data_IF_120761130727
#
_entry.id   IF_120761130727
#
_cell.length_a   1.000
_cell.length_b   1.000
_cell.length_c   1.000
_cell.angle_alpha   90.00
_cell.angle_beta   90.00
_cell.angle_gamma   90.00
#
_symmetry.space_group_name_H-M   'P 1'
#
loop_
_entity.id
_entity.type
_entity.pdbx_description
1 polymer ?
#
# COMPACT_ATOMS: atom_id res chain seq x y z
N UNK A 1 0.73 -7.36 12.43
CA UNK A 1 1.53 -6.27 13.34
C UNK A 1 0.68 -6.36 14.80
N UNK A 2 -0.44 -6.46 15.41
CA UNK A 2 -0.78 -6.70 16.59
C UNK A 2 -0.19 -7.81 17.14
N UNK A 3 0.01 -8.89 16.51
CA UNK A 3 0.65 -10.02 17.29
C UNK A 3 2.28 -10.18 17.06
N UNK A 4 2.81 -9.15 16.71
CA UNK A 4 4.04 -9.43 16.80
C UNK A 4 4.78 -8.33 16.95
N UNK A 5 4.65 -7.27 16.85
CA UNK A 5 5.44 -5.97 17.95
C UNK A 5 4.02 -5.50 18.86
N UNK A 6 2.90 -5.83 18.65
CA UNK A 6 1.92 -5.37 19.75
C UNK A 6 1.43 -4.44 19.31
N UNK A 7 1.22 -3.66 18.68
CA UNK A 7 0.97 -2.32 18.27
C UNK A 7 -0.23 -1.94 18.15
N UNK A 8 -0.99 -2.32 17.65
CA UNK A 8 -2.35 -3.05 17.02
C UNK A 8 -3.03 -4.01 18.15
N UNK A 9 -4.13 -3.68 18.18
CA UNK A 9 -5.13 -4.85 19.14
C UNK A 9 -5.10 -6.22 18.21
N UNK A 10 -5.04 -6.88 19.28
CA UNK A 10 -4.99 -6.98 20.71
C UNK A 10 -3.83 -6.62 21.19
N UNK A 11 -2.87 -5.96 20.69
CA UNK A 11 -1.75 -5.58 21.76
C UNK A 11 -0.63 -6.87 22.14
N UNK A 12 -0.68 -8.37 21.45
CA UNK A 12 -0.04 -9.08 22.14
C UNK A 12 1.62 -9.30 20.98
N UNK A 13 2.27 -9.47 21.99
CA UNK A 13 3.52 -9.93 21.73
C UNK A 13 4.12 -11.14 21.74
N UNK A 14 3.60 -12.06 20.51
CA UNK A 14 3.50 -13.54 20.47
C UNK A 14 3.67 -14.66 18.96
N UNK A 15 5.03 -14.80 18.72
CA UNK A 15 5.41 -15.41 17.50
C UNK A 15 4.54 -16.41 16.55
N UNK A 16 4.33 -17.30 17.95
CA UNK A 16 3.93 -18.54 17.15
C UNK A 16 2.40 -18.09 17.19
N UNK A 17 1.90 -17.25 18.22
CA UNK A 17 0.25 -17.01 18.09
C UNK A 17 0.08 -15.87 16.98
N UNK A 18 1.20 -15.18 16.14
CA UNK A 18 0.92 -14.59 14.86
C UNK A 18 1.19 -15.89 13.72
N UNK A 19 2.08 -16.48 13.82
CA UNK A 19 1.24 -17.91 13.05
C UNK A 19 0.51 -18.03 12.52
N UNK A 20 -0.50 -18.76 14.06
CA UNK A 20 -1.37 -18.98 13.94
C UNK A 20 -2.68 -17.73 13.38
N UNK A 21 -2.67 -16.94 14.24
CA UNK A 21 -3.74 -16.24 13.23
C UNK A 21 -3.07 -16.09 11.43
N UNK A 22 -2.01 -15.94 11.23
CA UNK A 22 -1.80 -15.64 9.29
C UNK A 22 -2.13 -16.56 9.05
N UNK A 23 -2.16 -18.13 9.15
CA UNK A 23 -3.10 -19.21 8.75
C UNK A 23 -4.09 -18.94 8.73
N UNK A 24 -4.69 -18.81 9.96
CA UNK A 24 -6.22 -18.54 10.17
C UNK A 24 -6.94 -17.29 9.21
N UNK A 25 -6.20 -16.46 8.76
CA UNK A 25 -6.07 -15.53 7.68
C UNK A 25 -6.31 -16.06 6.72
N UNK A 26 -5.36 -16.93 5.85
CA UNK A 26 -5.34 -17.40 4.70
C UNK A 26 -6.37 -18.33 4.69
N UNK A 27 -7.16 -19.12 5.64
CA UNK A 27 -7.65 -20.24 5.17
C UNK A 27 -9.27 -19.76 5.47
N UNK A 28 -9.71 -18.54 6.30
CA UNK A 28 -10.59 -17.79 6.20
C UNK A 28 -10.93 -16.95 4.85
N UNK A 29 -10.00 -16.09 4.08
CA UNK A 29 -10.19 -15.80 2.71
C UNK A 29 -10.52 -16.90 1.45
N UNK A 30 -9.85 -18.17 1.78
CA UNK A 30 -10.24 -19.19 0.48
C UNK A 30 -11.60 -19.41 1.15
N UNK A 31 -12.28 -20.00 1.93
CA UNK A 31 -13.45 -20.00 2.69
C UNK A 31 -14.98 -19.05 1.89
N UNK A 32 -14.24 -17.69 2.23
CA UNK A 32 -14.84 -16.67 2.04
C UNK A 32 -15.28 -16.16 0.56
N UNK A 33 -14.32 -16.70 -0.36
CA UNK A 33 -14.05 -16.81 -2.32
C UNK A 33 -14.79 -17.82 -2.05
N UNK A 34 -14.52 -18.87 -1.37
CA UNK A 34 -15.40 -20.39 -2.02
C UNK A 34 -17.46 -19.99 -1.67
N UNK A 35 -17.41 -19.65 -0.44
CA UNK A 35 -18.67 -18.70 0.04
C UNK A 35 -19.39 -18.02 -0.72
N UNK A 36 -18.87 -16.89 -1.27
CA UNK A 36 -19.07 -16.09 -2.44
C UNK A 36 -19.66 -16.36 -3.78
N UNK A 37 -18.41 -17.02 -4.31
CA UNK A 37 -18.96 -17.78 -5.83
C UNK A 37 -19.74 -18.71 -5.64
N UNK A 38 -20.03 -19.54 -4.27
CA UNK A 38 -21.30 -19.96 -4.49
C UNK A 38 -22.67 -19.44 -4.19
N UNK A 39 -22.56 -18.13 -4.47
CA UNK A 39 -24.01 -17.44 -3.75
C UNK A 39 -23.96 -16.35 -4.80
N UNK A 40 -22.92 -16.55 -5.90
CA UNK A 40 -22.36 -14.88 -6.86
C UNK A 40 -21.41 -15.59 -7.50
N UNK A 41 -21.20 -16.16 -8.89
CA UNK A 41 -20.22 -16.87 -9.76
C UNK A 41 -20.02 -15.44 -10.37
N UNK A 42 -20.41 -14.68 -10.60
CA UNK A 42 -19.70 -13.26 -11.15
C UNK A 42 -18.83 -12.00 -10.04
N UNK A 43 -19.02 -12.71 -9.03
CA UNK A 43 -18.45 -12.00 -7.88
C UNK A 43 -16.97 -11.84 -8.15
N UNK A 44 -16.11 -10.87 -7.78
CA UNK A 44 -14.58 -11.35 -7.67
C UNK A 44 -14.29 -10.48 -6.26
N UNK A 45 -13.43 -11.42 -5.73
CA UNK A 45 -12.83 -11.72 -5.08
C UNK A 45 -11.26 -11.29 -4.70
N UNK A 46 -10.91 -11.05 -3.81
CA UNK A 46 -9.29 -10.43 -3.93
C UNK A 46 -9.20 -10.22 -1.95
N UNK A 47 -7.79 -9.93 -1.90
CA UNK A 47 -7.30 -9.62 -0.69
C UNK A 47 -6.59 -8.13 -1.19
N UNK A 48 -6.86 -7.33 0.05
CA UNK A 48 -5.56 -6.29 0.15
C UNK A 48 -4.88 -5.97 0.73
N UNK A 49 -3.83 -6.16 0.49
CA UNK A 49 -2.26 -6.11 1.47
C UNK A 49 -1.48 -5.14 1.25
N UNK A 50 -0.58 -4.88 2.75
CA UNK A 50 -0.17 -3.84 2.99
C UNK A 50 1.55 -3.97 2.15
N UNK A 51 1.67 -3.49 1.53
CA UNK A 51 3.35 -4.05 0.52
C UNK A 51 4.43 -3.40 0.76
N UNK A 52 5.49 -3.50 0.74
CA UNK A 52 6.69 -2.39 0.83
C UNK A 52 7.58 -2.54 -0.42
N UNK A 53 7.84 -1.53 -0.48
CA UNK A 53 9.17 -1.63 -1.72
C UNK A 53 10.54 -2.17 -1.11
N UNK A 54 11.25 -3.32 -0.52
CA UNK A 54 12.28 -3.59 -0.20
C UNK A 54 13.54 -3.17 -0.97
N UNK A 55 14.29 -1.90 -0.99
CA UNK A 55 15.25 -1.80 -1.11
C UNK A 55 16.88 -1.77 -0.75
N UNK A 56 17.88 -3.04 -1.55
CA UNK A 56 19.68 -3.08 -0.22
C UNK A 56 19.85 -1.32 -0.46
N UNK A 57 20.36 -1.09 0.28
CA UNK A 57 21.33 -0.14 0.66
C UNK A 57 22.48 0.13 -0.53
N UNK A 58 23.28 -1.29 -0.51
CA UNK A 58 23.71 -1.21 -1.73
C UNK A 58 23.65 -2.92 -2.37
N UNK A 59 24.71 -3.07 -3.38
CA UNK A 59 24.45 -4.12 -4.32
C UNK A 59 25.26 -5.01 -4.04
N UNK A 60 25.80 -5.73 -2.32
CA UNK A 60 25.78 -6.50 -1.88
C UNK A 60 24.60 -8.06 -2.56
N UNK A 61 25.46 -8.78 -2.19
CA UNK A 61 24.48 -10.10 -2.38
C UNK A 61 24.16 -10.41 -1.46
N UNK A 62 24.40 -10.38 -0.25
CA UNK A 62 23.89 -10.56 0.69
C UNK A 62 22.60 -9.96 1.18
N UNK A 63 22.58 -8.42 0.87
CA UNK A 63 21.99 -7.67 1.00
C UNK A 63 20.63 -7.97 0.27
N UNK A 64 20.32 -8.54 -1.52
CA UNK A 64 19.78 -8.93 -2.10
C UNK A 64 18.98 -10.17 -1.47
N UNK A 65 19.72 -11.09 -0.90
CA UNK A 65 19.21 -12.22 -0.50
C UNK A 65 18.79 -12.00 0.57
N UNK A 66 19.06 -10.88 1.48
CA UNK A 66 17.38 -10.49 3.09
C UNK A 66 16.76 -9.74 2.16
N UNK A 67 16.82 -8.74 0.99
CA UNK A 67 15.60 -7.89 0.27
C UNK A 67 14.93 -9.20 0.07
N UNK A 68 15.00 -10.13 -1.13
CA UNK A 68 14.74 -11.32 -1.85
C UNK A 68 13.33 -12.28 -0.37
N UNK A 69 14.08 -12.43 0.63
CA UNK A 69 13.80 -12.88 1.64
C UNK A 69 12.56 -12.07 2.60
N UNK A 70 12.60 -11.00 2.64
CA UNK A 70 11.37 -9.82 3.49
C UNK A 70 10.56 -9.69 1.88
N UNK A 71 11.00 -9.47 1.19
CA UNK A 71 9.89 -9.62 0.14
C UNK A 71 8.79 -10.60 0.21
N UNK A 72 9.32 -11.77 0.09
CA UNK A 72 8.41 -13.21 0.35
C UNK A 72 7.51 -13.03 1.43
N UNK A 73 8.37 -13.18 2.70
CA UNK A 73 7.13 -12.76 3.68
C UNK A 73 6.08 -12.08 3.97
N UNK A 74 6.78 -10.83 3.47
CA UNK A 74 6.26 -9.70 3.38
C UNK A 74 5.12 -9.50 2.82
N UNK A 75 5.41 -9.16 1.14
CA UNK A 75 4.72 -8.92 0.10
C UNK A 75 4.02 -10.17 -0.19
N UNK A 76 4.63 -11.32 -0.61
CA UNK A 76 4.69 -12.33 -1.65
C UNK A 76 3.41 -13.59 -0.82
N UNK A 77 4.06 -13.96 0.95
CA UNK A 77 3.51 -14.97 0.97
C UNK A 77 2.21 -15.41 1.38
N UNK A 78 1.53 -14.09 1.45
CA UNK A 78 -0.13 -14.11 1.50
C UNK A 78 -1.15 -14.30 0.88
N UNK A 79 -0.28 -13.84 -0.65
CA UNK A 79 -0.78 -13.96 -2.36
C UNK A 79 -0.72 -15.30 -2.15
N UNK A 80 0.41 -16.02 -1.84
CA UNK A 80 1.04 -17.06 -2.54
C UNK A 80 -0.04 -18.50 -1.98
N UNK A 81 -0.52 -17.54 -0.60
CA UNK A 81 -1.13 -19.07 0.40
C UNK A 81 -2.44 -19.07 -0.11
N UNK A 82 -3.35 -17.88 -0.58
CA UNK A 82 -4.09 -17.66 -1.07
C UNK A 82 -4.24 -18.00 -2.89
N UNK A 83 -3.61 -18.14 -3.61
CA UNK A 83 -3.37 -18.67 -5.20
C UNK A 83 -4.58 -19.83 -4.76
N UNK A 84 -5.32 -19.18 -6.54
CA UNK A 84 -6.62 -20.16 -6.89
C UNK A 84 -7.80 -19.82 -5.70
N UNK A 85 -7.58 -18.98 -5.09
CA UNK A 85 -8.85 -18.43 -4.40
C UNK A 85 -8.67 -16.64 -4.47
N UNK A 86 -8.42 -16.49 -5.14
CA UNK A 86 -8.37 -15.00 -5.62
C UNK A 86 -8.53 -14.53 -7.09
N UNK A 87 -9.53 -13.85 -7.49
CA UNK A 87 -9.52 -13.11 -8.93
C UNK A 87 -9.00 -11.88 -9.00
N UNK A 88 -8.48 -11.36 -8.04
CA UNK A 88 -7.39 -10.10 -8.41
C UNK A 88 -6.51 -9.75 -6.85
N UNK A 89 -5.41 -8.86 -7.30
CA UNK A 89 -4.63 -8.30 -5.96
C UNK A 89 -4.94 -7.14 -5.89
N UNK A 90 -5.55 -6.83 -4.50
CA UNK A 90 -5.18 -5.56 -3.99
C UNK A 90 -4.01 -5.00 -3.87
N UNK A 91 -3.21 -3.46 -3.11
CA UNK A 91 -1.72 -3.24 -3.05
C UNK A 91 -2.03 -2.56 -2.88
N UNK A 92 -1.82 -1.91 -1.25
CA UNK A 92 -1.65 -0.79 -0.26
C UNK A 92 -0.07 -0.89 -0.72
N UNK A 93 0.02 0.59 -0.79
CA UNK A 93 1.80 1.01 -1.06
C UNK A 93 1.95 2.33 -1.00
N UNK A 94 2.88 2.69 0.20
CA UNK A 94 3.26 4.22 0.88
C UNK A 94 4.68 4.60 0.82
N UNK A 95 5.59 3.08 1.11
CA UNK A 95 6.72 3.82 1.44
C UNK A 95 8.03 2.52 1.26
N UNK A 96 9.27 2.40 0.97
CA UNK A 96 10.23 2.07 1.11
C UNK A 96 10.69 1.50 2.24
N UNK A 97 11.48 0.11 2.11
CA UNK A 97 12.48 -0.04 3.58
C UNK A 97 13.66 -0.33 3.25
N UNK A 98 15.16 0.23 3.71
CA UNK A 98 16.29 0.30 3.21
C UNK A 98 16.53 -0.59 3.96
N UNK A 99 17.26 -1.69 3.23
CA UNK A 99 17.68 -3.28 3.88
C UNK A 99 19.09 -3.31 3.57
N UNK A 100 20.27 -4.06 4.54
CA UNK A 100 21.60 -3.93 5.06
C UNK A 100 22.12 -2.86 5.70
N UNK A 101 23.28 -2.92 5.43
CA UNK A 101 24.48 -2.14 6.47
C UNK A 101 24.85 -1.36 5.18
N UNK A 102 25.46 0.14 5.04
CA UNK A 102 26.12 1.25 4.63
C UNK A 102 27.08 1.88 5.28
N UNK A 103 27.85 2.42 4.43
CA UNK A 103 28.74 3.23 4.68
C UNK A 103 28.53 4.25 4.23
N UNK A 104 28.96 5.42 4.79
CA UNK A 104 28.02 6.71 4.06
C UNK A 104 27.02 7.35 4.69
N UNK A 105 26.39 8.58 4.31
CA UNK A 105 25.40 9.51 4.44
C UNK A 105 24.39 9.08 3.79
N UNK A 106 22.99 8.71 4.15
CA UNK A 106 21.91 8.38 2.92
C UNK A 106 21.13 9.54 2.59
N UNK A 107 20.99 9.74 1.19
CA UNK A 107 20.39 10.37 0.38
C UNK A 107 19.07 11.24 1.37
N UNK A 108 18.94 11.79 1.25
CA UNK A 108 17.85 12.42 2.26
C UNK A 108 16.66 12.70 1.21
N UNK A 109 15.53 11.79 1.01
CA UNK A 109 14.42 12.24 0.17
C UNK A 109 13.55 12.87 0.98
N UNK A 110 12.45 13.28 0.15
CA UNK A 110 11.51 14.05 0.58
C UNK A 110 10.64 13.21 1.96
N UNK A 111 9.72 13.73 2.25
CA UNK A 111 9.52 13.03 3.46
C UNK A 111 7.50 13.58 3.74
N UNK A 112 6.59 12.33 4.01
CA UNK A 112 4.91 13.16 4.80
C UNK A 112 5.33 13.42 6.04
N UNK A 113 4.26 14.16 6.76
CA UNK A 113 4.46 14.78 8.30
C UNK A 113 4.85 13.66 9.13
N UNK A 114 4.38 12.51 8.74
CA UNK A 114 4.93 11.21 9.62
C UNK A 114 6.05 10.55 9.64
N UNK A 115 6.94 11.50 8.80
CA UNK A 115 8.24 11.17 8.21
C UNK A 115 8.58 10.21 7.14
N UNK A 116 7.38 9.22 6.57
CA UNK A 116 7.79 8.26 5.87
C UNK A 116 8.45 8.85 4.60
N UNK A 117 9.49 8.30 4.03
CA UNK A 117 10.39 8.78 2.58
C UNK A 117 9.04 8.43 1.37
N UNK A 118 9.18 9.74 0.40
CA UNK A 118 7.98 9.34 -0.74
C UNK A 118 8.87 9.00 -1.96
N UNK A 119 8.97 8.03 -2.17
CA UNK A 119 8.92 6.82 -2.99
C UNK A 119 8.32 6.31 -4.38
N UNK A 120 7.72 7.49 -5.23
CA UNK A 120 7.03 6.91 -6.42
C UNK A 120 7.65 5.59 -7.11
N UNK A 121 8.82 4.93 -7.74
CA UNK A 121 9.40 4.65 -8.19
C UNK A 121 9.28 2.80 -7.24
N UNK A 122 9.15 2.82 -5.80
CA UNK A 122 8.63 1.79 -5.26
C UNK A 122 7.39 1.04 -5.02
N UNK A 123 6.42 1.88 -5.73
CA UNK A 123 4.93 1.09 -6.33
C UNK A 123 5.11 0.22 -7.72
N UNK A 124 6.21 0.92 -8.51
CA UNK A 124 6.38 0.03 -9.69
C UNK A 124 6.86 -0.97 -9.48
N UNK A 125 8.30 -0.52 -8.66
CA UNK A 125 8.87 -2.41 -8.42
C UNK A 125 8.21 -3.72 -7.98
N UNK A 126 6.80 -2.55 -6.93
CA UNK A 126 6.10 -4.01 -6.23
C UNK A 126 5.10 -4.37 -7.05
N UNK A 127 4.41 -3.42 -7.85
CA UNK A 127 3.64 -4.21 -8.68
C UNK A 127 4.44 -4.70 -10.09
N UNK A 128 5.48 -4.67 -10.33
CA UNK A 128 6.00 -5.45 -11.35
C UNK A 128 6.80 -6.44 -10.66
N UNK A 129 7.20 -6.78 -9.59
CA UNK A 129 7.28 -8.17 -8.50
C UNK A 129 5.99 -8.80 -8.93
N UNK A 130 4.43 -8.52 -8.76
CA UNK A 130 3.52 -8.95 -8.15
C UNK A 130 3.05 -9.71 -9.89
N UNK A 131 3.60 -9.13 -10.72
CA UNK A 131 3.33 -9.37 -12.25
C UNK A 131 3.00 -10.99 -12.34
N UNK A 132 4.19 -11.91 -11.38
CA UNK A 132 4.24 -13.41 -11.54
C UNK A 132 2.94 -14.17 -10.96
N UNK A 133 2.17 -13.52 -10.33
CA UNK A 133 0.86 -13.75 -9.91
C UNK A 133 0.27 -13.84 -11.08
N UNK A 134 0.10 -13.60 -12.15
CA UNK A 134 -0.82 -13.43 -13.31
C UNK A 134 -2.18 -12.94 -12.50
N UNK A 135 -2.51 -12.21 -11.75
CA UNK A 135 -3.77 -12.13 -11.73
C UNK A 135 -4.03 -10.39 -11.88
N UNK A 136 -5.20 -9.63 -12.19
CA UNK A 136 -4.97 -8.23 -12.03
C UNK A 136 -4.98 -7.93 -10.78
N UNK A 137 -4.63 -6.32 -10.70
CA UNK A 137 -4.05 -5.62 -9.55
C UNK A 137 -4.37 -4.70 -9.85
N UNK A 138 -5.19 -4.28 -8.35
CA UNK A 138 -5.61 -3.07 -7.72
C UNK A 138 -5.15 -2.20 -6.88
N UNK A 139 -4.03 -0.80 -7.22
CA UNK A 139 -3.84 -0.15 -6.16
C UNK A 139 -5.04 -0.02 -5.54
N UNK A 140 -5.07 -0.40 -4.15
CA UNK A 140 -6.69 -0.05 -3.26
C UNK A 140 -6.18 0.85 -1.89
N UNK A 141 -5.04 0.75 -1.89
CA UNK A 141 -4.51 2.37 -1.19
C UNK A 141 -3.23 2.76 -1.40
N UNK A 142 -3.19 3.96 -1.57
CA UNK A 142 -2.27 4.87 -1.66
C UNK A 142 -2.30 6.34 -1.30
N UNK A 143 -1.50 7.16 -0.95
CA UNK A 143 -1.34 8.17 -0.10
C UNK A 143 -0.32 9.01 0.63
N UNK A 144 -0.70 10.10 1.23
CA UNK A 144 0.12 10.90 1.86
C UNK A 144 -0.12 11.47 3.23
N UNK A 145 0.11 11.35 4.58
CA UNK A 145 -0.10 12.19 5.09
C UNK A 145 0.46 13.63 5.21
N UNK A 146 -0.12 14.71 4.93
CA UNK A 146 0.23 16.21 4.43
C UNK A 146 -1.15 17.01 4.75
N UNK A 147 -0.74 17.51 6.22
CA UNK A 147 -1.64 18.34 6.63
C UNK A 147 -1.75 20.27 5.85
N UNK A 148 -1.19 19.82 4.95
CA UNK A 148 -0.69 21.82 4.05
C UNK A 148 -1.49 21.44 2.68
N UNK A 149 -1.44 20.17 2.53
CA UNK A 149 -1.32 19.92 0.65
C UNK A 149 -0.67 20.46 -0.19
N UNK A 150 0.91 20.31 0.34
CA UNK A 150 1.93 21.13 -0.33
C UNK A 150 2.59 20.21 -1.12
N UNK A 151 2.34 18.47 -0.94
CA UNK A 151 3.07 17.68 -1.54
C UNK A 151 2.16 16.57 -1.98
N UNK A 152 1.18 16.25 -1.29
CA UNK A 152 0.03 15.71 -2.12
C UNK A 152 0.16 15.75 -3.42
N UNK A 153 -0.65 17.04 -4.13
CA UNK A 153 -0.94 16.86 -6.04
C UNK A 153 0.37 16.04 -6.99
N UNK A 154 2.17 16.49 -6.08
CA UNK A 154 2.84 15.50 -6.53
C UNK A 154 3.06 14.23 -6.10
N UNK A 155 2.88 14.06 -4.85
CA UNK A 155 2.94 12.76 -4.74
C UNK A 155 1.54 11.69 -5.41
N UNK A 156 0.62 12.16 -6.15
CA UNK A 156 -0.75 11.67 -6.31
C UNK A 156 -0.11 11.52 -8.32
N UNK A 157 0.68 12.29 -8.43
CA UNK A 157 0.97 12.76 -10.18
C UNK A 157 2.17 11.74 -10.24
N UNK A 158 3.28 11.69 -9.25
CA UNK A 158 4.44 10.97 -9.44
C UNK A 158 3.74 9.30 -8.97
N UNK A 159 3.29 9.09 -8.57
CA UNK A 159 2.62 7.93 -7.97
C UNK A 159 2.09 6.93 -9.69
N UNK A 160 0.88 7.93 -9.93
CA UNK A 160 0.46 7.65 -10.83
C UNK A 160 1.28 7.30 -12.19
N UNK A 161 2.00 8.26 -12.13
CA UNK A 161 3.33 7.58 -13.20
C UNK A 161 4.09 6.92 -13.53
N UNK A 162 4.22 6.65 -11.84
CA UNK A 162 5.41 4.84 -12.06
C UNK A 162 3.64 3.76 -12.27
N UNK A 163 2.68 3.70 -11.43
CA UNK A 163 1.53 2.77 -12.04
C UNK A 163 1.48 2.44 -13.45
N UNK A 164 1.21 4.20 -14.36
CA UNK A 164 0.92 3.61 -15.78
C UNK A 164 2.63 3.09 -16.17
N UNK A 165 3.71 3.78 -15.99
CA UNK A 165 5.04 2.50 -16.47
C UNK A 165 5.18 1.09 -16.14
N UNK A 166 4.26 0.94 -15.04
CA UNK A 166 3.97 -0.73 -14.75
C UNK A 166 3.04 -1.08 -16.05
N UNK A 167 1.86 -0.83 -16.34
CA UNK A 167 0.91 -0.81 -17.40
C UNK A 167 1.76 -1.29 -18.50
N UNK A 168 2.94 -0.35 -18.89
CA UNK A 168 3.53 -0.23 -20.50
C UNK A 168 4.72 -1.18 -20.01
N UNK A 169 4.98 -1.91 -19.18
CA UNK A 169 5.66 -2.89 -19.07
C UNK A 169 5.11 -3.87 -19.00
N UNK A 170 3.79 -4.25 -19.11
CA UNK A 170 2.38 -5.41 -19.69
C UNK A 170 2.25 -5.61 -18.14
N UNK A 171 1.94 -5.45 -16.55
CA UNK A 171 1.23 -5.52 -15.57
C UNK A 171 0.08 -4.89 -15.63
N UNK A 172 -0.57 -6.03 -15.88
CA UNK A 172 -2.67 -5.44 -15.60
C UNK A 172 -2.88 -5.28 -14.36
N UNK A 173 -2.78 -3.93 -14.21
CA UNK A 173 -3.51 -2.40 -13.47
C UNK A 173 -4.46 -2.36 -13.92
N UNK A 174 -6.02 -2.36 -12.69
CA UNK A 174 -7.01 -2.41 -13.02
C UNK A 174 -7.53 -1.04 -12.60
N UNK A 175 -7.09 -0.58 -11.66
CA UNK A 175 -7.62 0.61 -10.93
C UNK A 175 -6.70 1.50 -9.60
N UNK A 176 -6.62 2.52 -9.50
CA UNK A 176 -6.08 3.25 -8.34
C UNK A 176 -6.76 3.60 -7.38
N UNK A 177 -7.07 3.64 -6.25
CA UNK A 177 -7.74 4.32 -4.79
C UNK A 177 -6.79 5.06 -4.35
N UNK A 178 -7.01 6.18 -4.08
CA UNK A 178 -6.23 7.05 -3.44
C UNK A 178 -6.68 7.19 -2.06
N UNK A 179 -5.86 6.83 -1.18
CA UNK A 179 -5.87 6.63 0.64
C UNK A 179 -5.91 8.48 0.78
N UNK A 180 -6.59 8.97 1.52
CA UNK A 180 -8.18 8.63 1.70
C UNK A 180 -9.06 9.83 1.17
N UNK A 181 -10.46 9.40 0.92
CA UNK A 181 -11.76 10.26 0.83
C UNK A 181 -11.54 12.05 1.71
N UNK A 182 -11.43 11.27 3.00
CA UNK A 182 -11.73 12.28 4.48
C UNK A 182 -10.73 12.00 5.06
N UNK A 183 -10.36 13.22 5.57
CA UNK A 183 -9.32 12.83 7.10
C UNK A 183 -10.05 11.93 8.27
N UNK A 184 -9.42 10.90 8.80
CA UNK A 184 -9.68 10.40 9.42
C UNK A 184 -8.87 9.82 10.68
N UNK A 185 -9.47 8.97 11.34
CA UNK A 185 -8.63 8.18 12.40
C UNK A 185 -7.31 7.39 12.08
N UNK A 186 -6.05 7.17 11.98
CA UNK A 186 -5.39 6.60 11.77
C UNK A 186 -4.62 5.72 12.25
N UNK A 187 -5.18 5.40 13.30
CA UNK A 187 -4.96 4.02 14.42
C UNK A 187 -3.41 4.99 15.79
N UNK A 188 -3.89 4.33 16.75
CA UNK A 188 -3.02 5.16 17.81
C UNK A 188 -1.44 5.29 17.34
N UNK A 189 -0.88 3.73 16.43
CA UNK A 189 0.53 4.06 16.05
C UNK A 189 1.04 4.95 15.27
N UNK A 190 -0.17 5.22 14.87
CA UNK A 190 0.23 6.08 13.40
C UNK A 190 -0.12 7.57 13.95
N UNK A 191 -0.43 7.92 15.18
CA UNK A 191 -0.98 9.37 15.70
C UNK A 191 -1.95 9.96 15.87
N UNK A 192 -3.33 8.53 15.60
CA UNK A 192 -4.43 8.65 15.52
C UNK A 192 -5.01 9.51 14.53
N UNK A 193 -5.35 11.07 14.97
CA UNK A 193 -6.27 12.07 14.39
C UNK A 193 -5.40 13.40 13.88
N UNK A 194 -3.72 13.21 14.23
CA UNK A 194 -2.92 13.64 13.92
C UNK A 194 -2.57 13.45 12.50
N UNK A 195 -2.34 12.75 11.54
CA UNK A 195 -2.38 12.79 10.65
C UNK A 195 -3.58 12.84 9.58
N UNK A 196 -2.72 13.71 8.33
CA UNK A 196 -4.09 14.14 7.55
C UNK A 196 -3.67 13.63 6.31
N UNK A 197 -4.34 12.65 5.60
CA UNK A 197 -4.46 11.69 4.44
C UNK A 197 -5.12 12.55 3.40
N UNK A 198 -6.72 13.08 3.95
CA UNK A 198 -7.91 13.17 3.27
C UNK A 198 -7.87 14.05 1.80
N UNK A 199 -8.29 13.68 0.64
CA UNK A 199 -8.44 15.00 -0.23
C UNK A 199 -9.50 15.79 0.21
N UNK A 200 -10.48 15.19 1.61
CA UNK A 200 -11.20 16.37 1.93
C UNK A 200 -10.71 16.18 3.55
N UNK A 201 -10.46 17.50 3.91
CA UNK A 201 -10.42 17.94 5.25
C UNK A 201 -11.78 18.11 5.67
N UNK A 202 -11.59 16.94 7.36
CA UNK A 202 -12.35 17.25 8.60
C UNK A 202 -11.87 18.20 9.34
N UNK A 203 -12.99 18.83 9.79
CA UNK A 203 -12.71 20.01 11.08
C UNK A 203 -13.51 18.84 12.61
N UNK A 204 -12.79 18.42 12.74
CA UNK A 204 -13.43 17.23 14.33
C UNK A 204 -13.93 17.82 15.39
N UNK A 205 -13.64 19.45 15.37
CA UNK A 205 -14.57 20.12 16.69
C UNK A 205 -16.15 20.26 15.94
N UNK A 206 -16.21 20.78 14.25
CA UNK A 206 -17.44 20.82 13.80
C UNK A 206 -18.12 20.14 12.64
N UNK A 207 -17.29 18.66 12.63
CA UNK A 207 -17.62 17.92 11.27
C UNK A 207 -17.97 18.67 10.14
N UNK A 208 -17.26 19.96 10.15
CA UNK A 208 -17.05 20.62 8.40
C UNK A 208 -16.34 19.81 7.72
N UNK A 209 -16.65 20.29 6.17
CA UNK A 209 -15.36 19.31 5.12
C UNK A 209 -15.27 20.23 4.07
N UNK A 210 -14.13 20.26 3.90
CA UNK A 210 -13.15 21.87 2.92
C UNK A 210 -12.47 20.20 1.91
N UNK A 211 -12.91 20.95 0.18
CA UNK A 211 -11.92 20.04 -0.41
C UNK A 211 -10.79 20.64 -0.63
N UNK A 212 -9.65 19.86 -0.28
CA UNK A 212 -8.20 20.27 -0.72
C UNK A 212 -7.87 20.83 -2.26
N UNK A 213 -7.22 21.75 -2.24
CA UNK A 213 -6.66 21.98 -3.82
C UNK A 213 -6.73 20.48 -4.62
N UNK A 214 -5.32 19.75 -4.18
CA UNK A 214 -5.25 17.98 -4.63
C UNK A 214 -6.11 17.45 -4.68
N UNK A 215 -7.59 17.13 -4.37
CA UNK A 215 -8.63 16.62 -4.54
C UNK A 215 -8.96 17.34 -5.81
N UNK A 216 -8.82 18.18 -6.72
CA UNK A 216 -9.50 19.02 -7.90
C UNK A 216 -8.69 18.18 -8.93
N UNK A 217 -7.46 17.95 -8.79
CA UNK A 217 -5.75 17.19 -9.17
C UNK A 217 -7.01 16.07 -9.68
N UNK A 218 -6.82 15.06 -8.26
CA UNK A 218 -7.00 13.84 -8.54
C UNK A 218 -8.46 13.85 -9.24
N UNK A 219 -9.30 14.61 -9.01
CA UNK A 219 -10.72 14.77 -9.43
C UNK A 219 -10.16 14.98 -11.63
N UNK A 220 -9.77 16.29 -11.81
CA UNK A 220 -8.92 15.81 -12.98
C UNK A 220 -8.67 15.32 -14.15
N UNK A 221 -8.07 14.02 -12.85
CA UNK A 221 -7.21 13.10 -13.57
C UNK A 221 -8.00 12.08 -13.94
N UNK A 222 -9.00 11.54 -12.74
CA UNK A 222 -10.14 10.97 -12.97
C UNK A 222 -11.21 11.34 -14.26
N UNK A 223 -11.40 12.16 -14.50
CA UNK A 223 -12.07 12.70 -15.52
C UNK A 223 -11.74 12.52 -17.09
N UNK A 224 -10.73 12.93 -16.83
CA UNK A 224 -9.35 13.04 -18.28
C UNK A 224 -8.98 11.93 -18.64
N UNK A 225 -9.14 10.66 -17.50
CA UNK A 225 -8.45 9.15 -17.63
C UNK A 225 -7.12 9.35 -18.00
N UNK A 226 -6.01 10.57 -17.33
CA UNK A 226 -4.97 10.90 -17.85
C UNK A 226 -4.31 11.71 -17.04
N UNK A 227 -3.16 11.67 -16.77
CA UNK A 227 -2.25 12.97 -16.41
C UNK A 227 -1.57 14.17 -17.55
N UNK A 228 -2.28 15.30 -16.99
CA UNK A 228 -1.43 16.12 -17.77
C UNK A 228 -0.26 16.31 -17.56
N UNK A 229 0.53 16.81 -18.95
CA UNK A 229 1.88 16.82 -19.21
C UNK A 229 2.82 17.72 -18.74
#
# INVERSE_FOLDING_TARGET
>A
MGYIRGNQPPGVKNIFKAIKVFNNLTDAHKKAHQIIHKRDETAKVGSANSVIYFQPKNNFFVNRVIVSVADYFWNRRFFKNVSGFSDFLGVNYYTRRLVGFSFGAEEQKPVSDLGWEIVPEGIYHVLKNLKSQNLPIYVTENGIADAKDDKREEFITQHLRMVHKAIEDGVDVRGYFYWSLLDNFEFPEVRGFWPRFGLVEVDYKTMARTIRPSAKVYAAICKNNGIEN
#
